data_IF_118941442583
#
_entry.id   IF_118941442583
#
_cell.length_a   1.000
_cell.length_b   1.000
_cell.length_c   1.000
_cell.angle_alpha   90.00
_cell.angle_beta   90.00
_cell.angle_gamma   90.00
#
_symmetry.space_group_name_H-M   'P 1'
#
loop_
_entity.id
_entity.type
_entity.pdbx_description
1 polymer ?
#
# COMPACT_ATOMS: atom_id res chain seq x y z
N UNK A 1 -11.10 -34.86 50.64
CA UNK A 1 -12.29 -35.34 50.23
C UNK A 1 -13.56 -35.34 51.16
N UNK A 2 -14.59 -35.12 51.19
CA UNK A 2 -15.51 -35.23 51.54
C UNK A 2 -15.88 -33.49 52.50
N UNK A 3 -16.33 -32.36 52.95
CA UNK A 3 -18.32 -32.30 52.35
C UNK A 3 -18.05 -31.13 53.04
N UNK A 4 -19.42 -30.43 52.02
CA UNK A 4 -20.02 -29.23 52.61
C UNK A 4 -20.99 -29.29 53.56
N UNK A 5 -21.14 -28.02 54.05
CA UNK A 5 -22.86 -27.20 54.31
C UNK A 5 -22.68 -25.92 54.87
N UNK A 6 -23.15 -25.10 54.03
CA UNK A 6 -24.16 -24.68 54.17
C UNK A 6 -25.12 -23.77 54.94
N UNK A 7 -24.82 -22.02 54.43
CA UNK A 7 -25.82 -21.09 54.64
C UNK A 7 -26.95 -20.82 55.56
N UNK A 8 -27.11 -19.79 56.14
CA UNK A 8 -28.32 -18.64 56.13
C UNK A 8 -27.65 -17.36 57.01
N UNK A 9 -28.28 -16.07 56.03
CA UNK A 9 -28.71 -14.62 56.42
C UNK A 9 -30.09 -14.76 57.42
N UNK A 10 -29.90 -13.24 58.24
CA UNK A 10 -31.15 -12.42 58.24
C UNK A 10 -30.79 -11.37 59.22
N UNK A 11 -31.79 -10.06 58.39
CA UNK A 11 -31.92 -8.51 59.08
C UNK A 11 -32.74 -8.50 60.31
N UNK A 12 -32.29 -7.36 61.02
CA UNK A 12 -33.58 -6.53 61.45
C UNK A 12 -32.70 -5.09 61.31
N UNK A 13 -33.51 -4.42 60.16
CA UNK A 13 -35.62 -3.24 60.66
C UNK A 13 -34.91 -1.97 61.33
N UNK A 14 -35.16 -0.70 60.70
CA UNK A 14 -35.64 0.42 61.45
C UNK A 14 -36.83 0.41 62.02
N UNK A 15 -37.06 1.85 62.53
CA UNK A 15 -37.79 3.13 62.55
C UNK A 15 -38.37 3.89 63.69
N UNK A 16 -37.72 5.28 63.42
CA UNK A 16 -38.56 6.21 64.83
C UNK A 16 -39.16 7.57 63.67
N UNK A 17 -40.81 7.99 63.90
CA UNK A 17 -41.69 8.45 63.23
C UNK A 17 -41.20 10.37 64.07
N UNK A 18 -41.61 11.04 63.41
CA UNK A 18 -43.01 11.74 62.79
C UNK A 18 -42.28 13.34 62.14
N UNK A 19 -43.56 13.85 61.56
CA UNK A 19 -43.61 15.13 60.72
C UNK A 19 -44.59 16.00 61.23
N UNK A 20 -44.33 17.27 61.06
CA UNK A 20 -45.39 18.13 59.93
C UNK A 20 -44.83 18.99 59.34
N UNK A 21 -44.89 19.61 58.00
CA UNK A 21 -45.08 20.60 57.62
C UNK A 21 -44.32 22.07 57.79
N UNK A 22 -44.16 22.37 56.33
CA UNK A 22 -43.78 23.93 56.28
C UNK A 22 -43.49 23.82 54.64
N UNK A 23 -44.01 23.85 53.02
CA UNK A 23 -44.22 24.08 52.21
C UNK A 23 -42.74 24.05 51.07
N UNK A 24 -42.67 23.71 50.56
CA UNK A 24 -42.48 23.79 48.66
C UNK A 24 -41.45 24.33 48.76
N UNK A 25 -39.73 23.54 47.59
CA UNK A 25 -39.93 23.61 46.01
C UNK A 25 -38.70 22.29 45.89
N UNK A 26 -39.62 21.48 44.93
CA UNK A 26 -38.69 20.69 44.30
C UNK A 26 -38.13 20.89 42.78
N UNK A 27 -37.41 21.34 42.41
CA UNK A 27 -37.09 21.16 41.26
C UNK A 27 -36.52 19.74 40.71
N UNK A 28 -36.76 18.32 40.24
CA UNK A 28 -36.48 17.52 39.37
C UNK A 28 -36.10 17.82 38.44
N UNK A 29 -34.27 17.53 38.43
CA UNK A 29 -33.69 17.57 36.89
C UNK A 29 -32.97 15.99 37.04
N UNK A 30 -33.98 15.12 35.94
CA UNK A 30 -33.24 13.67 36.08
C UNK A 30 -31.98 13.24 35.85
N UNK A 31 -31.33 12.27 36.00
CA UNK A 31 -30.04 11.93 36.03
C UNK A 31 -30.25 11.51 34.04
N UNK A 32 -29.27 11.88 33.42
CA UNK A 32 -28.22 11.05 32.36
C UNK A 32 -26.89 10.79 32.46
N UNK A 33 -26.84 9.42 33.01
CA UNK A 33 -25.60 9.02 33.10
C UNK A 33 -25.00 9.24 31.60
N UNK A 34 -24.54 9.96 30.71
CA UNK A 34 -23.61 9.85 29.60
C UNK A 34 -22.34 9.29 29.64
N UNK A 35 -22.16 7.53 29.56
CA UNK A 35 -20.78 7.62 29.39
C UNK A 35 -20.63 8.06 27.85
N UNK A 36 -19.33 9.22 28.25
CA UNK A 36 -18.22 9.24 27.19
C UNK A 36 -17.06 8.46 27.28
N UNK A 37 -16.51 8.04 26.32
CA UNK A 37 -15.25 7.10 25.92
C UNK A 37 -15.34 8.09 24.81
N UNK A 38 -13.82 8.26 25.37
CA UNK A 38 -13.02 8.89 24.61
C UNK A 38 -12.00 9.58 25.12
N UNK A 39 -11.18 8.69 25.65
CA UNK A 39 -9.40 8.42 26.02
C UNK A 39 -9.09 7.94 24.23
N UNK A 40 -9.16 9.00 23.47
CA UNK A 40 -7.85 8.87 22.48
C UNK A 40 -6.68 9.47 22.90
N UNK A 41 -5.43 8.74 23.10
CA UNK A 41 -3.69 9.55 23.36
C UNK A 41 -4.01 10.53 22.83
N UNK A 42 -3.97 11.73 23.62
CA UNK A 42 -3.50 12.87 22.93
C UNK A 42 -1.70 12.70 21.49
N UNK A 43 -1.31 12.15 20.95
CA UNK A 43 -0.51 12.29 20.00
C UNK A 43 -0.21 13.85 19.66
N UNK A 44 0.55 14.30 19.60
CA UNK A 44 0.93 15.74 19.31
C UNK A 44 0.66 15.84 17.70
N UNK A 45 0.12 17.07 17.63
CA UNK A 45 0.27 17.31 15.60
C UNK A 45 0.98 17.07 15.01
N UNK A 46 0.94 15.78 14.74
CA UNK A 46 1.77 15.64 13.45
C UNK A 46 1.90 16.48 11.99
N UNK A 47 3.28 16.75 12.63
CA UNK A 47 3.85 17.52 11.10
C UNK A 47 3.88 16.69 10.27
N UNK A 48 3.01 17.04 9.07
CA UNK A 48 2.39 16.86 7.89
C UNK A 48 3.24 16.65 6.83
N UNK A 49 4.55 17.63 7.04
CA UNK A 49 5.74 17.66 6.50
C UNK A 49 6.86 17.04 6.46
N UNK A 50 6.72 15.90 7.58
CA UNK A 50 8.04 14.89 7.55
C UNK A 50 7.73 13.12 6.75
N UNK A 51 8.63 12.62 6.33
CA UNK A 51 8.62 11.32 6.30
C UNK A 51 8.21 10.59 7.98
N UNK A 52 7.71 9.95 8.01
CA UNK A 52 7.23 8.79 8.87
C UNK A 52 8.11 7.78 9.13
N UNK A 53 8.40 7.12 7.67
CA UNK A 53 9.25 5.66 7.47
C UNK A 53 9.89 6.13 6.02
N UNK A 54 11.24 5.03 6.32
CA UNK A 54 12.12 5.17 5.37
C UNK A 54 12.23 4.01 4.83
N UNK A 55 11.99 3.17 3.84
CA UNK A 55 11.81 1.70 3.36
C UNK A 55 13.28 1.89 2.63
N UNK A 56 13.76 0.72 3.04
CA UNK A 56 15.37 0.01 2.20
C UNK A 56 14.56 -0.92 1.02
N UNK A 57 15.22 -0.56 -0.09
CA UNK A 57 14.21 -1.38 -1.12
C UNK A 57 15.86 -1.98 -2.00
N UNK A 58 16.06 -3.44 -1.87
CA UNK A 58 17.07 -4.19 -3.10
C UNK A 58 16.30 -4.02 -3.77
N UNK A 59 16.58 -3.77 -5.31
CA UNK A 59 16.76 -4.10 -6.58
C UNK A 59 17.26 -5.04 -7.34
N UNK A 60 16.71 -6.25 -7.95
CA UNK A 60 17.14 -7.48 -7.98
C UNK A 60 17.25 -7.64 -9.41
N UNK A 61 18.33 -7.09 -10.62
CA UNK A 61 18.11 -7.23 -11.81
C UNK A 61 18.13 -8.66 -12.04
N UNK A 62 17.45 -8.98 -12.86
CA UNK A 62 17.37 -10.66 -13.86
C UNK A 62 17.59 -10.48 -14.86
N UNK A 63 18.85 -10.33 -15.46
CA UNK A 63 19.22 -9.88 -16.64
C UNK A 63 18.66 -10.95 -17.95
N UNK A 64 18.42 -11.04 -18.87
CA UNK A 64 17.76 -11.72 -19.77
C UNK A 64 18.92 -12.04 -20.82
N UNK A 65 20.20 -12.81 -20.89
CA UNK A 65 21.15 -13.30 -21.26
C UNK A 65 20.98 -13.43 -22.93
N UNK A 66 20.30 -13.94 -23.25
CA UNK A 66 19.88 -13.89 -24.87
C UNK A 66 20.05 -12.60 -25.23
N UNK A 67 19.60 -11.74 -24.59
CA UNK A 67 19.99 -10.31 -25.34
C UNK A 67 19.25 -8.87 -24.20
N UNK A 68 20.38 -9.04 -23.49
CA UNK A 68 20.27 -8.34 -22.27
C UNK A 68 20.14 -6.63 -22.10
N UNK A 69 18.92 -6.31 -21.89
CA UNK A 69 19.09 -4.97 -21.40
C UNK A 69 20.07 -4.65 -19.95
N UNK A 70 20.76 -3.74 -20.55
CA UNK A 70 21.31 -3.32 -19.72
C UNK A 70 20.90 -1.40 -18.94
N UNK A 71 20.78 -2.05 -17.41
CA UNK A 71 19.61 -1.39 -16.71
C UNK A 71 21.11 -0.67 -15.68
N UNK A 72 21.18 0.75 -16.34
CA UNK A 72 22.16 1.33 -15.54
C UNK A 72 21.63 1.68 -13.90
N UNK A 73 22.84 1.84 -12.57
CA UNK A 73 22.50 2.55 -11.54
C UNK A 73 22.03 3.53 -11.87
N UNK A 74 22.13 4.39 -12.66
CA UNK A 74 21.56 5.75 -12.61
C UNK A 74 19.98 5.49 -13.06
N UNK A 75 19.45 4.88 -13.70
CA UNK A 75 18.25 4.73 -14.14
C UNK A 75 17.66 3.63 -12.75
N UNK A 76 17.96 2.77 -12.41
CA UNK A 76 17.44 2.58 -10.76
C UNK A 76 17.69 3.57 -9.56
N UNK A 77 18.37 4.60 -9.64
CA UNK A 77 18.50 5.54 -8.61
C UNK A 77 17.33 6.46 -8.91
N UNK A 78 16.97 6.87 -10.21
CA UNK A 78 15.97 7.72 -10.95
C UNK A 78 14.34 7.22 -10.14
N UNK A 79 14.50 5.80 -10.66
CA UNK A 79 13.20 5.19 -9.88
C UNK A 79 13.08 5.76 -8.67
N UNK A 80 13.86 5.61 -7.50
CA UNK A 80 13.60 5.59 -6.30
C UNK A 80 13.60 7.19 -5.94
N UNK A 81 13.78 8.19 -7.17
CA UNK A 81 13.88 9.54 -7.13
C UNK A 81 11.96 9.62 -7.12
N UNK A 82 11.62 8.61 -7.91
CA UNK A 82 10.36 9.18 -8.85
C UNK A 82 9.27 8.46 -7.10
N UNK A 83 9.60 7.65 -6.61
CA UNK A 83 9.03 6.93 -5.62
C UNK A 83 9.16 7.95 -4.29
N UNK A 84 9.91 8.64 -4.32
CA UNK A 84 9.76 9.92 -3.46
C UNK A 84 9.46 10.80 -3.84
N UNK A 85 9.35 10.87 -4.93
CA UNK A 85 8.38 12.14 -5.05
C UNK A 85 6.70 11.88 -5.12
N UNK A 86 6.58 11.10 -5.22
CA UNK A 86 4.94 10.39 -5.43
C UNK A 86 4.34 10.20 -4.18
N UNK A 87 4.91 9.19 -3.57
CA UNK A 87 4.68 9.05 -1.92
C UNK A 87 4.85 10.01 -1.01
N UNK A 88 5.38 11.01 -1.25
CA UNK A 88 5.51 12.28 -0.40
C UNK A 88 5.13 13.63 -0.95
N UNK A 89 3.87 13.75 -2.35
CA UNK A 89 3.45 14.68 -2.85
C UNK A 89 4.32 15.67 -3.10
N UNK A 90 5.96 15.20 -3.75
CA UNK A 90 6.72 16.11 -3.83
C UNK A 90 6.38 16.02 -5.75
N UNK A 91 6.02 15.30 -6.32
CA UNK A 91 5.95 15.34 -7.85
C UNK A 91 5.09 16.77 -8.27
N UNK A 92 5.63 17.48 -8.95
CA UNK A 92 5.04 18.56 -9.90
C UNK A 92 4.24 18.66 -10.31
N UNK A 93 3.65 17.44 -10.88
CA UNK A 93 2.49 17.28 -11.91
C UNK A 93 1.03 17.02 -10.90
N UNK A 94 1.59 16.51 -9.61
CA UNK A 94 0.05 16.71 -8.62
C UNK A 94 -0.37 17.87 -8.97
N UNK A 95 0.25 18.86 -9.31
CA UNK A 95 -1.16 20.38 -9.43
C UNK A 95 -1.95 20.15 -10.27
N UNK A 96 -1.49 19.05 -11.12
CA UNK A 96 -2.57 19.17 -12.83
C UNK A 96 -4.07 18.28 -12.23
N UNK A 97 -4.29 17.91 -10.63
CA UNK A 97 -5.64 17.27 -10.45
C UNK A 97 -6.78 18.45 -10.17
N UNK A 98 -7.55 18.13 -10.74
CA UNK A 98 -9.09 19.06 -11.07
C UNK A 98 -9.13 19.28 -9.57
N UNK A 99 -10.02 20.52 -9.45
CA UNK A 99 -10.07 21.10 -8.00
C UNK A 99 -10.87 20.53 -7.54
N UNK A 100 -12.02 19.61 -7.95
CA UNK A 100 -12.73 19.06 -7.49
C UNK A 100 -11.86 17.98 -6.46
N UNK A 101 -11.01 17.10 -6.66
CA UNK A 101 -10.08 16.05 -6.31
C UNK A 101 -8.94 16.57 -5.61
N UNK A 102 -8.70 18.22 -6.04
CA UNK A 102 -7.35 18.93 -5.43
C UNK A 102 -7.04 18.19 -3.51
N UNK A 103 -8.10 18.46 -3.22
CA UNK A 103 -8.14 18.53 -1.49
C UNK A 103 -8.30 16.61 -0.85
N UNK A 104 -8.29 15.83 -1.68
CA UNK A 104 -7.67 14.52 -1.57
C UNK A 104 -6.17 14.23 -2.21
N UNK A 105 -5.79 15.12 -2.86
CA UNK A 105 -4.09 14.37 -2.65
C UNK A 105 -3.39 14.55 -1.40
N UNK A 106 -2.61 13.19 -1.21
CA UNK A 106 -2.34 12.90 -0.03
C UNK A 106 -0.27 12.93 -0.40
N UNK A 107 -0.06 13.53 0.72
CA UNK A 107 1.49 12.95 1.54
C UNK A 107 1.29 11.81 1.83
N UNK A 108 1.56 10.82 1.37
CA UNK A 108 1.52 9.34 1.88
C UNK A 108 2.89 9.17 3.23
N UNK A 109 3.75 9.89 3.62
CA UNK A 109 4.81 10.24 4.18
C UNK A 109 5.82 8.71 4.39
N UNK A 110 6.43 8.27 3.44
CA UNK A 110 6.93 7.22 2.76
C UNK A 110 8.03 7.43 2.16
N UNK A 111 9.48 7.49 2.73
CA UNK A 111 10.45 7.76 1.89
C UNK A 111 11.15 6.20 1.85
N UNK A 112 11.94 6.15 0.56
CA UNK A 112 12.78 4.97 -0.25
C UNK A 112 14.17 5.01 -0.78
N UNK A 113 14.65 4.08 -0.34
CA UNK A 113 16.05 4.21 -0.65
C UNK A 113 16.87 2.96 -0.94
N UNK A 114 17.91 2.92 -1.71
CA UNK A 114 18.59 1.39 -2.00
C UNK A 114 19.00 1.19 -0.87
N UNK A 115 19.18 0.05 -0.20
CA UNK A 115 19.71 -0.91 1.12
C UNK A 115 21.05 -0.19 1.06
N UNK A 116 21.50 -0.22 2.02
CA UNK A 116 22.95 -0.09 2.32
C UNK A 116 23.79 -0.66 3.15
N UNK A 117 22.82 -2.00 3.79
CA UNK A 117 23.43 -2.93 5.03
C UNK A 117 22.77 -4.42 4.17
N UNK A 118 22.89 -5.43 3.57
CA UNK A 118 22.83 -6.87 3.66
C UNK A 118 22.02 -7.30 4.18
N UNK A 119 21.41 -8.36 4.31
CA UNK A 119 20.59 -9.43 5.34
C UNK A 119 22.02 -9.77 6.28
N UNK A 120 22.71 -10.33 5.76
CA UNK A 120 24.02 -10.71 6.58
C UNK A 120 24.92 -9.70 7.59
N UNK A 121 24.42 -8.54 7.52
CA UNK A 121 25.24 -7.20 7.66
C UNK A 121 26.30 -6.38 7.58
N UNK A 122 26.95 -7.15 6.32
CA UNK A 122 27.96 -6.35 4.94
C UNK A 122 27.15 -5.67 4.36
N UNK A 123 28.05 -4.42 3.94
CA UNK A 123 27.64 -3.18 3.35
C UNK A 123 27.31 -3.65 1.88
N UNK A 124 26.41 -2.77 0.99
CA UNK A 124 25.83 -3.09 0.39
C UNK A 124 25.32 -1.63 -0.97
N UNK A 125 25.25 -2.01 -2.17
CA UNK A 125 24.07 -0.80 -2.72
C UNK A 125 23.33 -0.81 -3.10
N UNK A 126 22.51 -2.14 -2.78
CA UNK A 126 20.92 -2.72 -2.68
C UNK A 126 20.74 -2.76 -4.22
N UNK A 127 21.63 -3.28 -5.04
CA UNK A 127 21.26 -3.76 -6.12
C UNK A 127 22.15 -5.02 -5.99
N UNK A 128 21.40 -5.78 -6.87
CA UNK A 128 22.20 -7.28 -6.95
C UNK A 128 21.82 -7.45 -8.70
N UNK A 129 22.72 -8.41 -9.25
CA UNK A 129 22.72 -8.26 -10.94
C UNK A 129 22.95 -9.85 -10.76
N UNK A 130 22.22 -10.82 -11.73
CA UNK A 130 22.54 -11.72 -12.53
C UNK A 130 21.82 -11.81 -13.77
N UNK A 131 23.11 -12.90 -14.27
CA UNK A 131 22.03 -13.32 -16.10
C UNK A 131 21.59 -14.15 -15.91
N UNK A 132 20.55 -14.61 -16.86
CA UNK A 132 19.51 -15.88 -16.40
C UNK A 132 19.01 -15.91 -17.68
N UNK A 133 18.26 -17.10 -17.95
CA UNK A 133 16.93 -16.97 -19.47
C UNK A 133 15.46 -16.90 -18.80
N UNK A 134 15.17 -17.04 -17.49
CA UNK A 134 14.13 -16.78 -17.08
C UNK A 134 13.39 -15.04 -17.17
N UNK A 135 12.08 -14.81 -17.43
CA UNK A 135 11.40 -13.91 -17.66
C UNK A 135 11.04 -13.42 -16.42
N UNK A 136 9.90 -12.20 -16.77
CA UNK A 136 9.07 -12.01 -15.61
C UNK A 136 7.84 -12.98 -15.33
N UNK A 137 7.38 -13.48 -16.54
CA UNK A 137 6.38 -14.77 -16.59
C UNK A 137 6.60 -15.76 -15.25
N UNK A 138 8.14 -15.93 -15.46
CA UNK A 138 8.22 -17.21 -14.54
C UNK A 138 8.27 -17.37 -13.02
N UNK A 139 7.91 -15.82 -12.76
CA UNK A 139 7.35 -15.12 -11.30
C UNK A 139 6.21 -15.17 -10.79
N UNK A 140 5.22 -16.35 -11.87
CA UNK A 140 3.86 -16.00 -12.25
C UNK A 140 3.10 -16.74 -12.49
N UNK A 141 2.17 -17.65 -11.83
CA UNK A 141 1.34 -18.72 -12.30
C UNK A 141 -0.18 -18.22 -12.36
N UNK A 142 -0.75 -19.08 -13.57
CA UNK A 142 -1.92 -19.46 -13.47
C UNK A 142 -3.11 -19.72 -12.71
N UNK A 143 -2.56 -20.32 -11.77
CA UNK A 143 -3.01 -21.15 -10.53
C UNK A 143 -3.17 -19.80 -9.46
N UNK A 144 -4.77 -19.80 -9.17
CA UNK A 144 -4.83 -19.15 -7.84
C UNK A 144 -4.07 -19.57 -6.79
N UNK A 145 -3.67 -20.43 -6.15
CA UNK A 145 -2.58 -20.80 -4.66
C UNK A 145 -1.63 -21.45 -5.44
N UNK A 146 -0.77 -20.62 -6.22
CA UNK A 146 0.49 -21.73 -7.09
C UNK A 146 2.02 -22.24 -5.98
N UNK A 147 1.98 -23.40 -6.36
CA UNK A 147 3.24 -23.77 -5.34
C UNK A 147 4.69 -23.30 -5.54
N UNK A 148 4.70 -22.09 -4.48
CA UNK A 148 5.52 -21.03 -4.64
C UNK A 148 7.17 -21.54 -4.95
N UNK A 149 7.42 -22.38 -4.58
CA UNK A 149 8.48 -23.45 -5.24
C UNK A 149 8.81 -23.41 -6.88
N UNK A 150 7.48 -23.29 -7.86
CA UNK A 150 7.32 -23.70 -8.87
C UNK A 150 7.44 -22.25 -9.68
N UNK A 151 7.83 -21.23 -9.29
CA UNK A 151 8.17 -19.61 -9.54
C UNK A 151 9.65 -19.48 -9.71
N UNK A 152 10.52 -19.79 -10.34
CA UNK A 152 11.60 -19.45 -10.91
C UNK A 152 12.52 -18.27 -10.44
N UNK A 153 11.87 -17.01 -10.68
CA UNK A 153 12.25 -15.97 -10.75
C UNK A 153 12.75 -15.60 -9.35
N UNK A 154 11.64 -16.18 -8.16
CA UNK A 154 12.39 -15.57 -6.76
C UNK A 154 13.68 -17.27 -6.26
N UNK A 155 13.85 -17.42 -7.00
CA UNK A 155 14.99 -18.92 -6.62
C UNK A 155 16.21 -18.44 -7.25
N UNK A 156 17.38 -18.26 -6.73
CA UNK A 156 18.92 -18.14 -7.03
C UNK A 156 19.38 -19.68 -8.11
N UNK A 157 18.66 -20.66 -6.92
CA UNK A 157 19.20 -21.89 -7.39
C UNK A 157 18.55 -22.36 -8.54
N UNK A 158 17.54 -21.97 -9.03
CA UNK A 158 17.40 -21.61 -10.70
C UNK A 158 16.90 -21.28 -11.34
N UNK A 159 18.23 -20.34 -11.06
CA UNK A 159 18.38 -18.83 -12.02
C UNK A 159 17.90 -17.52 -12.09
N UNK A 160 16.58 -17.28 -10.76
CA UNK A 160 16.39 -16.16 -10.51
C UNK A 160 16.69 -15.62 -9.03
N UNK A 161 16.13 -14.64 -8.36
CA UNK A 161 16.86 -14.15 -7.40
C UNK A 161 15.88 -14.27 -5.88
N UNK A 162 16.49 -14.86 -5.34
CA UNK A 162 16.15 -15.03 -3.96
C UNK A 162 15.77 -13.24 -2.94
N UNK A 163 14.44 -13.49 -2.70
CA UNK A 163 14.33 -12.39 -1.81
C UNK A 163 14.69 -11.72 -0.68
N UNK A 164 15.34 -10.85 -0.16
CA UNK A 164 15.41 -10.40 0.92
C UNK A 164 14.41 -9.98 2.12
N UNK A 165 14.70 -10.60 3.24
CA UNK A 165 13.89 -10.39 4.40
C UNK A 165 12.53 -9.17 4.58
N UNK A 166 11.31 -9.47 4.37
CA UNK A 166 10.26 -8.55 3.79
C UNK A 166 9.93 -7.89 4.93
N UNK A 167 10.55 -8.08 5.99
CA UNK A 167 10.37 -7.32 7.88
C UNK A 167 10.93 -6.21 8.04
N UNK A 168 12.15 -6.10 6.65
CA UNK A 168 13.02 -5.21 6.36
C UNK A 168 13.58 -4.43 5.04
N UNK A 169 13.09 -5.35 4.26
CA UNK A 169 13.53 -4.60 3.15
C UNK A 169 12.00 -4.75 1.79
N UNK A 170 11.98 -3.67 0.94
CA UNK A 170 11.34 -3.69 -0.38
C UNK A 170 11.98 -4.94 -1.02
N UNK A 171 11.47 -5.51 -1.54
CA UNK A 171 12.32 -6.45 -2.84
C UNK A 171 11.37 -5.81 -4.24
N UNK A 172 12.32 -5.49 -5.14
CA UNK A 172 12.14 -5.05 -6.48
C UNK A 172 12.87 -5.81 -7.65
N UNK A 173 11.94 -6.96 -8.32
CA UNK A 173 12.82 -7.97 -9.34
C UNK A 173 12.68 -6.78 -10.48
N UNK A 174 13.43 -6.81 -11.21
CA UNK A 174 13.25 -6.58 -12.48
C UNK A 174 13.93 -7.61 -13.58
N UNK A 175 12.68 -8.21 -14.17
CA UNK A 175 12.75 -8.88 -15.35
C UNK A 175 12.14 -8.53 -16.39
N UNK A 176 12.52 -9.19 -17.93
CA UNK A 176 11.75 -8.76 -18.93
C UNK A 176 10.03 -9.13 -18.90
N UNK A 177 9.26 -8.55 -19.77
CA UNK A 177 8.55 -9.06 -19.86
C UNK A 177 7.94 -8.58 -21.67
N UNK A 178 8.91 -9.40 -22.44
CA UNK A 178 8.58 -9.61 -24.01
C UNK A 178 7.77 -10.75 -24.04
N UNK A 179 6.34 -9.81 -24.63
CA UNK A 179 5.69 -11.03 -25.14
C UNK A 179 6.36 -11.89 -26.55
N UNK A 180 5.57 -12.82 -27.29
CA UNK A 180 5.95 -13.65 -28.27
C UNK A 180 6.25 -13.01 -29.07
N UNK A 181 5.66 -11.83 -29.31
CA UNK A 181 6.18 -10.27 -30.37
C UNK A 181 6.91 -9.41 -30.45
N UNK A 182 7.85 -9.27 -29.38
CA UNK A 182 8.68 -8.41 -28.98
C UNK A 182 7.65 -6.81 -28.13
N UNK A 183 6.35 -7.26 -28.01
CA UNK A 183 5.94 -5.98 -27.14
C UNK A 183 5.77 -5.73 -25.61
N UNK A 184 5.44 -5.13 -24.98
CA UNK A 184 5.12 -5.32 -23.46
C UNK A 184 4.12 -6.29 -23.37
N UNK A 185 4.62 -7.40 -22.76
CA UNK A 185 2.70 -8.05 -22.26
C UNK A 185 2.39 -7.92 -21.10
N UNK A 186 2.77 -6.92 -20.16
CA UNK A 186 2.90 -6.46 -18.60
C UNK A 186 4.05 -5.84 -18.51
N UNK A 187 3.82 -4.42 -17.85
CA UNK A 187 4.39 -3.38 -17.46
C UNK A 187 5.16 -3.73 -16.07
N UNK A 188 4.22 -4.64 -14.67
CA UNK A 188 4.57 -5.03 -13.76
C UNK A 188 3.87 -5.90 -12.76
N UNK A 189 3.84 -6.36 -11.83
CA UNK A 189 3.08 -6.86 -11.16
C UNK A 189 3.25 -6.74 -9.21
N UNK A 190 2.87 -6.62 -8.51
CA UNK A 190 3.02 -6.75 -6.84
C UNK A 190 2.54 -7.83 -6.45
N UNK A 191 2.82 -8.56 -5.74
CA UNK A 191 2.60 -9.72 -4.44
C UNK A 191 2.28 -9.25 -3.57
N UNK A 192 0.36 -9.18 -3.52
CA UNK A 192 0.19 -8.14 -2.08
C UNK A 192 0.34 -8.79 -0.51
N UNK A 193 -0.41 -7.89 -0.03
CA UNK A 193 0.01 -8.00 1.49
C UNK A 193 -0.48 -9.34 2.44
N UNK A 194 0.15 -10.11 2.89
CA UNK A 194 -0.27 -12.04 3.30
C UNK A 194 0.36 -13.24 2.25
N UNK A 195 0.94 -12.85 0.94
CA UNK A 195 1.85 -13.63 -0.15
C UNK A 195 3.09 -13.77 0.75
N UNK A 196 3.42 -15.32 0.50
CA UNK A 196 4.38 -15.94 0.81
C UNK A 196 5.87 -14.74 1.10
N UNK A 197 6.56 -15.05 1.88
CA UNK A 197 7.57 -14.07 2.59
C UNK A 197 8.63 -14.19 1.14
N UNK A 198 8.94 -15.26 0.47
CA UNK A 198 10.04 -16.03 -0.69
C UNK A 198 9.27 -14.74 -1.92
N UNK A 199 8.49 -14.39 -2.01
CA UNK A 199 7.82 -13.84 -3.38
C UNK A 199 7.47 -12.10 -3.08
N UNK A 200 7.37 -11.78 -1.69
CA UNK A 200 6.67 -10.27 -0.98
C UNK A 200 7.60 -9.18 -1.83
N UNK A 201 6.76 -8.73 -2.42
CA UNK A 201 7.42 -7.47 -3.26
C UNK A 201 6.87 -7.09 -4.90
N UNK A 202 7.74 -6.68 -5.51
CA UNK A 202 7.05 -6.30 -6.65
C UNK A 202 8.14 -6.51 -8.08
N UNK A 203 7.42 -6.89 -8.74
CA UNK A 203 8.68 -7.22 -10.56
C UNK A 203 7.96 -6.57 -11.18
N UNK A 204 8.65 -5.49 -12.14
CA UNK A 204 8.56 -5.03 -13.06
C UNK A 204 9.40 -4.98 -14.27
N UNK A 205 9.36 -4.25 -15.68
CA UNK A 205 9.65 -4.57 -16.96
C UNK A 205 10.84 -3.37 -16.58
N UNK A 206 12.07 -3.89 -17.43
CA UNK A 206 13.26 -2.77 -17.69
C UNK A 206 12.58 -1.51 -18.45
N UNK A 207 11.63 -1.57 -19.33
CA UNK A 207 11.37 -0.48 -20.05
C UNK A 207 10.47 0.48 -19.63
N UNK A 208 9.82 0.06 -18.50
CA UNK A 208 8.54 0.74 -17.54
C UNK A 208 9.61 1.09 -16.08
N UNK A 209 10.88 0.86 -15.81
CA UNK A 209 10.75 1.58 -14.60
C UNK A 209 12.09 2.54 -15.16
N UNK A 210 12.35 3.14 -14.00
CA UNK A 210 13.28 4.90 -14.00
C UNK A 210 12.97 5.42 -14.97
N UNK A 211 13.50 6.67 -14.98
CA UNK A 211 13.52 7.68 -15.81
C UNK A 211 14.22 8.03 -17.12
N UNK A 212 15.38 6.98 -17.35
CA UNK A 212 16.49 6.51 -18.26
C UNK A 212 15.81 5.61 -19.26
N UNK A 213 16.14 5.76 -20.61
CA UNK A 213 16.28 4.66 -21.39
C UNK A 213 17.02 3.07 -21.49
N UNK A 214 16.21 2.24 -21.76
CA UNK A 214 15.16 2.07 -22.47
C UNK A 214 13.74 2.18 -22.12
N UNK A 215 13.06 3.30 -22.41
CA UNK A 215 11.56 3.38 -21.80
C UNK A 215 10.82 3.44 -23.04
N UNK A 216 9.32 2.22 -23.09
CA UNK A 216 7.89 2.63 -23.41
C UNK A 216 7.63 3.70 -23.31
N UNK A 217 7.25 3.99 -24.47
CA UNK A 217 6.55 5.52 -25.23
C UNK A 217 4.99 6.00 -23.74
N UNK A 218 4.52 5.23 -23.34
CA UNK A 218 3.96 5.43 -22.65
C UNK A 218 3.60 5.28 -20.92
N UNK A 219 5.19 5.14 -20.83
CA UNK A 219 5.40 4.90 -19.06
C UNK A 219 7.33 5.01 -18.90
N UNK A 220 6.86 7.06 -19.69
CA UNK A 220 8.31 7.36 -18.70
C UNK A 220 8.65 7.75 -17.92
N UNK A 221 7.57 8.10 -16.88
CA UNK A 221 7.91 8.66 -15.79
C UNK A 221 7.84 7.70 -14.50
N UNK A 222 8.12 6.47 -14.42
CA UNK A 222 8.06 5.76 -13.51
C UNK A 222 7.44 5.38 -13.07
N UNK A 223 5.64 5.79 -13.33
CA UNK A 223 4.54 5.19 -12.46
C UNK A 223 3.81 3.80 -12.20
N UNK A 224 4.55 3.28 -13.15
CA UNK A 224 4.48 1.50 -13.13
C UNK A 224 4.77 1.11 -11.98
N UNK A 225 5.87 1.64 -11.37
CA UNK A 225 6.98 1.11 -9.89
C UNK A 225 5.92 1.84 -8.81
N UNK A 226 4.77 2.64 -9.00
CA UNK A 226 4.67 3.63 -8.14
C UNK A 226 3.09 3.30 -7.84
N UNK A 227 2.63 2.59 -8.99
CA UNK A 227 1.15 1.75 -8.94
C UNK A 227 1.88 0.38 -8.24
N UNK A 228 2.42 -0.44 -8.74
CA UNK A 228 3.17 -1.96 -7.84
C UNK A 228 3.28 -2.07 -6.89
N UNK A 229 3.99 -0.60 -6.24
CA UNK A 229 3.96 -0.54 -4.79
C UNK A 229 3.17 -0.16 -4.26
N UNK A 230 2.00 0.83 -4.63
CA UNK A 230 0.32 0.55 -4.44
C UNK A 230 0.13 -0.57 -3.75
N UNK A 231 -0.34 -1.56 -4.46
CA UNK A 231 -0.45 -2.63 -4.27
C UNK A 231 -0.02 -3.58 -3.47
N UNK A 232 1.54 -3.49 -3.02
CA UNK A 232 2.19 -3.81 -2.33
C UNK A 232 1.93 -3.37 -0.99
N UNK A 233 1.71 -2.15 -0.76
CA UNK A 233 0.72 -1.22 0.19
C UNK A 233 -0.80 -1.80 0.12
N UNK A 234 -0.91 -2.59 -0.13
CA UNK A 234 -2.81 -3.29 -0.06
C UNK A 234 -3.28 -2.17 -0.88
N UNK A 235 -3.41 -1.43 -1.72
CA UNK A 235 -4.30 -1.10 -2.60
C UNK A 235 -4.87 -1.94 -3.37
N UNK A 236 -5.69 -1.40 -4.42
CA UNK A 236 -6.79 -1.95 -4.92
C UNK A 236 -7.24 -0.95 -6.10
N UNK A 237 -6.80 -1.54 -7.49
CA UNK A 237 -7.04 -0.63 -8.75
C UNK A 237 -8.77 0.44 -8.65
N UNK A 238 -8.61 1.62 -8.65
CA UNK A 238 -9.69 2.27 -8.59
C UNK A 238 -10.85 2.03 -9.08
N UNK A 239 -11.28 1.22 -9.90
CA UNK A 239 -12.36 0.49 -10.75
C UNK A 239 -12.94 -0.63 -10.02
N UNK A 240 -11.81 -1.39 -8.98
CA UNK A 240 -12.18 -2.50 -8.19
C UNK A 240 -12.55 -3.37 -9.05
N UNK A 241 -13.54 -3.97 -9.60
CA UNK A 241 -13.81 -4.92 -10.00
C UNK A 241 -14.58 -4.61 -11.54
N UNK A 242 -13.39 -4.94 -12.30
CA UNK A 242 -13.94 -4.48 -13.82
C UNK A 242 -15.75 -4.19 -14.32
N UNK A 243 -16.20 -4.01 -15.07
CA UNK A 243 -17.29 -3.56 -15.47
C UNK A 243 -18.50 -3.66 -14.13
N UNK A 244 -18.06 -3.55 -12.80
CA UNK A 244 -18.68 -3.32 -12.16
C UNK A 244 -19.63 -1.73 -11.51
N UNK A 245 -20.39 -1.77 -10.76
CA UNK A 245 -20.34 -0.07 -10.51
C UNK A 245 -20.90 0.09 -9.14
N UNK A 246 -21.28 -0.90 -7.82
CA UNK A 246 -21.86 -1.36 -6.92
C UNK A 246 -20.38 -1.19 -6.02
N UNK A 247 -19.93 -0.34 -4.99
CA UNK A 247 -19.10 -0.06 -4.12
C UNK A 247 -19.32 -1.43 -2.93
N UNK A 248 -19.43 -2.44 -3.22
CA UNK A 248 -18.82 -3.30 -2.06
C UNK A 248 -17.80 -4.15 -2.04
N UNK A 249 -17.55 -4.93 -0.69
CA UNK A 249 -16.44 -5.60 -0.67
C UNK A 249 -16.06 -6.50 -1.81
N UNK A 250 -16.71 -6.65 -2.72
CA UNK A 250 -16.49 -7.82 -3.21
C UNK A 250 -15.89 -7.20 -4.98
N UNK A 251 -16.59 -6.14 -4.98
CA UNK A 251 -16.36 -4.75 -6.49
C UNK A 251 -15.85 -3.51 -6.55
N UNK A 252 -15.57 -3.13 -4.74
CA UNK A 252 -14.50 -1.59 -4.90
C UNK A 252 -13.72 -2.00 -4.16
N UNK A 253 -12.95 -0.63 -4.09
CA UNK A 253 -11.24 -0.76 -3.61
C UNK A 253 -10.97 -0.37 -2.06
N UNK A 254 -12.24 -0.53 -1.91
CA UNK A 254 -12.22 -0.32 -0.36
C UNK A 254 -11.83 1.07 0.53
N UNK A 255 -11.73 2.51 -0.13
CA UNK A 255 -11.35 3.37 -0.28
C UNK A 255 -12.48 4.50 -0.56
N UNK A 256 -12.74 5.46 0.30
CA UNK A 256 -13.94 6.30 0.46
C UNK A 256 -13.85 7.52 -0.38
N UNK A 257 -12.93 7.65 -0.62
CA UNK A 257 -12.23 9.01 -1.43
C UNK A 257 -12.10 8.66 -2.63
N UNK A 258 -12.30 7.60 -3.36
CA UNK A 258 -12.10 7.25 -4.64
C UNK A 258 -13.41 7.07 -5.15
N UNK A 259 -13.86 7.84 -6.11
CA UNK A 259 -15.41 7.73 -6.62
C UNK A 259 -15.34 6.00 -7.09
N UNK A 260 -16.80 5.66 -7.18
CA UNK A 260 -16.85 4.40 -7.97
C UNK A 260 -17.00 4.64 -9.73
N UNK A 261 -16.03 3.73 -10.37
CA UNK A 261 -15.51 3.69 -11.51
C UNK A 261 -15.38 2.24 -12.37
N UNK A 262 -16.37 2.26 -13.40
CA UNK A 262 -16.61 1.82 -14.02
C UNK A 262 -16.09 -0.02 -14.80
N UNK A 263 -14.61 0.63 -15.02
CA UNK A 263 -13.44 0.40 -15.55
C UNK A 263 -12.40 0.74 -15.58
N UNK A 264 -11.11 0.40 -15.92
CA UNK A 264 -10.09 1.05 -15.98
C UNK A 264 -10.23 2.13 -17.19
N UNK A 265 -8.85 3.31 -16.93
CA UNK A 265 -8.70 4.09 -17.88
C UNK A 265 -7.01 3.79 -19.07
N UNK A 266 -7.35 4.01 -19.81
CA UNK A 266 -6.45 3.86 -20.41
C UNK A 266 -5.52 4.94 -21.61
N UNK A 267 -4.43 5.15 -21.89
CA UNK A 267 -3.91 6.83 -22.70
C UNK A 267 -4.02 7.72 -21.93
N UNK A 268 -4.04 8.83 -22.62
CA UNK A 268 -4.59 10.44 -21.73
C UNK A 268 -5.99 10.84 -21.52
N UNK A 269 -7.19 9.86 -20.85
CA UNK A 269 -8.63 9.84 -20.62
C UNK A 269 -8.30 11.76 -20.86
N UNK A 270 -9.91 12.44 -21.33
CA UNK A 270 -9.84 13.76 -21.42
C UNK A 270 -11.11 13.44 -20.00
N UNK A 271 -10.77 14.71 -19.12
CA UNK A 271 -11.45 14.92 -17.83
C UNK A 271 -12.76 16.34 -18.13
N UNK A 272 -13.55 15.92 -17.60
CA UNK A 272 -14.23 14.56 -17.11
C UNK A 272 -14.42 13.68 -18.02
N UNK A 273 -14.30 12.04 -17.47
CA UNK A 273 -14.86 11.16 -17.51
C UNK A 273 -15.78 10.78 -16.43
N UNK A 274 -16.94 10.24 -16.73
CA UNK A 274 -17.86 9.76 -16.26
C UNK A 274 -18.29 8.65 -16.12
N UNK A 275 -18.40 7.87 -14.97
CA UNK A 275 -19.25 6.45 -14.94
C UNK A 275 -19.60 6.30 -14.12
N UNK A 276 -20.66 4.78 -13.75
CA UNK A 276 -21.19 4.33 -12.03
C UNK A 276 -21.91 5.97 -11.40
N UNK A 277 -22.09 7.31 -12.18
CA UNK A 277 -22.65 8.23 -11.09
C UNK A 277 -21.58 8.88 -11.01
N UNK A 278 -20.31 8.86 -11.35
CA UNK A 278 -19.32 9.97 -10.28
C UNK A 278 -18.55 10.14 -11.52
N UNK A 279 -17.60 11.10 -11.42
CA UNK A 279 -16.40 11.43 -11.98
C UNK A 279 -15.50 10.66 -11.54
N UNK A 280 -14.75 9.66 -12.81
CA UNK A 280 -13.79 8.45 -12.82
C UNK A 280 -12.34 9.55 -12.14
N UNK A 281 -11.73 8.66 -11.44
CA UNK A 281 -10.66 9.53 -11.06
C UNK A 281 -8.98 9.15 -11.60
N UNK A 282 -9.54 9.45 -13.13
CA UNK A 282 -8.00 8.53 -14.01
C UNK A 282 -6.66 9.35 -13.68
N UNK A 283 -6.47 10.37 -12.79
CA UNK A 283 -5.05 10.41 -12.54
C UNK A 283 -5.03 9.56 -11.20
N UNK A 284 -5.44 9.13 -10.44
CA UNK A 284 -4.60 8.08 -9.85
C UNK A 284 -3.98 7.25 -9.96
N UNK A 285 -3.13 6.96 -9.36
CA UNK A 285 -1.73 5.92 -9.57
C UNK A 285 -2.62 4.58 -9.39
N UNK A 286 -3.90 4.15 -9.32
CA UNK A 286 -4.31 2.89 -8.74
C UNK A 286 -4.88 2.95 -10.33
N UNK A 287 -5.27 3.93 -10.93
CA UNK A 287 -5.71 3.53 -12.79
C UNK A 287 -4.89 2.75 -13.90
N UNK A 288 -4.87 2.94 -15.24
CA UNK A 288 -4.17 2.43 -15.68
C UNK A 288 -3.73 3.66 -16.93
N UNK A 289 -4.14 4.39 -16.79
CA UNK A 289 -3.70 5.50 -17.54
C UNK A 289 -2.27 5.32 -18.07
N UNK A 290 -1.49 6.38 -19.03
CA UNK A 290 -0.28 6.66 -18.79
C UNK A 290 0.27 7.27 -17.81
N UNK A 291 1.48 7.29 -18.12
CA UNK A 291 2.53 7.45 -16.76
C UNK A 291 2.60 9.00 -16.48
N UNK A 292 1.86 10.07 -17.88
CA UNK A 292 2.30 11.45 -17.59
C UNK A 292 0.72 11.70 -17.33
N UNK A 293 -0.21 10.84 -16.99
CA UNK A 293 -1.75 11.54 -16.77
C UNK A 293 -1.72 11.21 -15.54
N UNK A 294 -1.04 10.39 -14.61
CA UNK A 294 -1.12 9.54 -13.17
C UNK A 294 -0.38 10.31 -12.52
N UNK A 295 -0.82 11.56 -11.16
CA UNK A 295 0.14 11.98 -10.49
C UNK A 295 -0.68 12.06 -9.08
N UNK A 296 -1.53 10.96 -8.86
CA UNK A 296 -1.61 11.17 -7.11
C UNK A 296 -2.45 9.84 -6.15
N UNK A 297 -2.17 10.04 -5.50
CA UNK A 297 -2.63 8.77 -4.15
C UNK A 297 -3.87 9.95 -3.32
N UNK A 298 -4.66 9.50 -2.72
CA UNK A 298 -5.56 9.80 -2.34
C UNK A 298 -5.93 9.51 -0.66
N UNK A 299 -6.15 10.71 0.73
CA UNK A 299 -6.38 10.62 1.86
C UNK A 299 -6.56 9.19 1.97
N UNK A 300 -7.79 8.35 1.57
CA UNK A 300 -8.31 7.63 2.00
C UNK A 300 -7.27 6.06 1.45
N UNK A 301 -6.64 6.62 0.52
CA UNK A 301 -5.51 5.55 -0.02
C UNK A 301 -4.00 5.61 1.01
N UNK A 302 -3.90 6.56 1.43
CA UNK A 302 -2.73 6.11 2.24
C UNK A 302 -3.22 5.92 3.96
N UNK A 303 -4.98 5.94 4.42
CA UNK A 303 -5.64 5.45 5.34
C UNK A 303 -5.05 4.02 5.51
N UNK A 304 -5.46 3.27 3.99
CA UNK A 304 -5.57 2.09 4.05
C UNK A 304 -4.18 1.37 3.79
N UNK A 305 -3.10 2.22 3.23
CA UNK A 305 -1.74 1.92 3.50
C UNK A 305 -1.06 1.54 4.79
N UNK A 306 -1.58 3.10 5.60
CA UNK A 306 -0.93 2.76 6.87
C UNK A 306 -1.23 1.82 8.22
N UNK A 307 -2.75 1.06 7.72
CA UNK A 307 -3.28 0.24 7.93
C UNK A 307 -2.57 -0.91 7.95
N UNK A 308 -1.56 -0.96 7.46
CA UNK A 308 -0.37 -2.52 7.47
C UNK A 308 0.35 -2.00 8.33
N UNK A 309 0.75 -0.63 8.86
CA UNK A 309 1.67 -0.71 9.31
C UNK A 309 1.29 -0.27 10.91
N UNK A 310 0.41 -0.26 11.51
CA UNK A 310 -0.79 -0.47 12.82
C UNK A 310 -0.12 -1.46 13.87
N UNK A 311 -0.68 -1.50 14.74
CA UNK A 311 -0.65 -2.90 15.71
C UNK A 311 -1.35 -4.13 15.04
N UNK A 312 -0.71 -5.14 14.72
CA UNK A 312 -1.12 -6.22 14.27
C UNK A 312 -1.93 -6.68 13.00
N UNK A 313 -0.99 -4.82 12.37
CA UNK A 313 -0.67 -5.28 10.96
C UNK A 313 0.27 -6.09 10.57
N UNK A 314 0.26 -6.35 8.87
CA UNK A 314 1.06 -7.47 8.40
C UNK A 314 2.53 -6.59 7.95
N UNK A 315 2.75 -5.66 7.69
CA UNK A 315 4.10 -4.78 7.71
C UNK A 315 4.22 -3.96 9.00
N UNK A 316 3.85 -4.92 10.13
CA UNK A 316 4.31 -4.15 11.34
C UNK A 316 5.66 -4.10 11.71
N UNK A 317 6.10 -5.14 11.68
CA UNK A 317 7.58 -5.43 11.69
C UNK A 317 8.18 -4.74 10.87
N UNK A 318 8.09 -4.47 9.56
CA UNK A 318 8.58 -3.84 8.68
C UNK A 318 8.64 -2.06 9.22
N UNK A 319 7.54 -1.60 9.87
CA UNK A 319 7.23 -0.21 10.22
C UNK A 319 8.24 -0.38 11.64
N UNK A 320 8.29 -0.89 12.64
CA UNK A 320 9.49 -1.27 13.86
C UNK A 320 10.86 -0.98 13.20
N UNK A 321 11.45 -1.72 12.07
CA UNK A 321 12.58 -1.75 11.69
C UNK A 321 12.91 -0.28 10.49
N UNK A 322 11.94 0.58 10.10
CA UNK A 322 12.33 1.67 9.51
C UNK A 322 11.92 2.74 9.81
N UNK A 323 10.76 3.15 10.86
CA UNK A 323 10.30 4.19 11.60
C UNK A 323 11.53 5.24 11.74
N UNK A 324 11.03 6.26 11.49
CA UNK A 324 12.17 7.34 11.84
C UNK A 324 11.85 7.91 13.22
N UNK A 325 12.39 8.08 13.94
CA UNK A 325 12.59 8.61 15.57
C UNK A 325 12.05 10.03 15.54
#
# INVERSE_FOLDING_TARGET
>A
MKLYRFVKTYAITMNIKKIPHYISVIILSLLLYSCSKDDKPNSPPIDSNKPKMKIPIVVHVVNYAPDPFEISDEKIKSQIEVLNKDFRKLNDDWQKTPNIFIDLVADIQIEFYLATTAPDGTPTTGIIRNESDLISGDGKSLDPNPVIEDLPLYFTEKGGQDAWPKDKYLNIWIADFIDRNGEIGFAGYANPPGSDYRIDGVVIDPRVFGLLPPLDENHTLGRTATHEIGHWLNLIHTYGKNGACENTPENGDYVDDTPSQFASSHGKPTFPRVSCGSIDMTMNYMDYSDDDSMYMFTKGQKERMWALFAQGGLRRKLFENCRLN
#
